data_IF_199014090633
#
_entry.id   IF_199014090633
#
_cell.length_a   1.000
_cell.length_b   1.000
_cell.length_c   1.000
_cell.angle_alpha   90.00
_cell.angle_beta   90.00
_cell.angle_gamma   90.00
#
_symmetry.space_group_name_H-M   'P 1'
#
loop_
_entity.id
_entity.type
_entity.pdbx_description
1 polymer ?
#
# COMPACT_ATOMS: atom_id res chain seq x y z
N UNK A 1 -28.45 -56.66 -3.82
CA UNK A 1 -27.81 -55.55 -4.08
C UNK A 1 -27.96 -54.94 -2.56
N UNK A 2 -26.90 -54.59 -2.43
CA UNK A 2 -25.01 -54.52 -2.59
C UNK A 2 -24.51 -54.60 -1.10
N UNK A 3 -23.42 -55.34 -0.95
CA UNK A 3 -22.59 -55.59 -0.25
C UNK A 3 -21.30 -53.99 -0.41
N UNK A 4 -20.64 -53.39 0.29
CA UNK A 4 -19.89 -52.49 0.22
C UNK A 4 -18.41 -52.86 1.48
N UNK A 5 -17.69 -53.60 1.13
CA UNK A 5 -16.41 -53.87 1.91
C UNK A 5 -15.55 -52.88 2.19
N UNK A 6 -15.18 -52.55 3.40
CA UNK A 6 -14.09 -52.08 3.78
C UNK A 6 -12.82 -52.39 3.30
N UNK A 7 -12.02 -51.27 2.28
CA UNK A 7 -10.65 -51.93 1.79
C UNK A 7 -9.73 -51.54 2.98
N UNK A 8 -8.79 -52.16 3.66
CA UNK A 8 -7.48 -51.99 4.32
C UNK A 8 -6.41 -51.78 3.56
N UNK A 9 -6.02 -50.56 3.57
CA UNK A 9 -4.47 -50.04 2.70
C UNK A 9 -3.41 -50.50 3.38
N UNK A 10 -2.76 -51.46 2.92
CA UNK A 10 -1.50 -52.11 3.41
C UNK A 10 -0.64 -51.23 3.58
N UNK A 11 0.19 -50.77 4.42
CA UNK A 11 1.65 -50.37 4.52
C UNK A 11 2.47 -51.11 4.20
N UNK A 12 3.25 -51.55 2.92
CA UNK A 12 4.22 -52.14 2.50
C UNK A 12 5.98 -51.78 2.90
N UNK A 13 6.26 -52.67 3.43
CA UNK A 13 7.55 -52.55 3.82
C UNK A 13 8.67 -52.69 3.31
N UNK A 14 9.21 -51.72 2.22
CA UNK A 14 10.32 -51.68 1.73
C UNK A 14 11.51 -52.42 2.06
N UNK A 15 11.70 -53.13 1.79
CA UNK A 15 13.00 -54.06 2.11
C UNK A 15 14.45 -53.43 1.25
N UNK A 16 15.32 -53.35 2.28
CA UNK A 16 16.46 -52.82 1.84
C UNK A 16 17.29 -54.00 1.49
N UNK A 17 17.52 -54.29 -0.05
CA UNK A 17 18.27 -54.96 -0.33
C UNK A 17 20.26 -55.07 -0.30
N UNK A 18 20.77 -55.55 0.55
CA UNK A 18 22.15 -55.32 0.17
C UNK A 18 22.66 -55.72 -0.85
N UNK A 19 23.45 -54.65 -1.23
CA UNK A 19 24.48 -54.96 -3.00
C UNK A 19 25.19 -55.37 -2.33
N UNK A 20 26.09 -55.99 -3.18
CA UNK A 20 26.99 -57.38 -2.97
C UNK A 20 28.03 -56.52 -3.10
N UNK A 21 29.16 -56.85 -1.96
CA UNK A 21 30.87 -56.52 -2.25
C UNK A 21 31.45 -56.48 -3.49
N UNK A 22 31.37 -55.76 -3.99
CA UNK A 22 33.10 -55.50 -5.33
C UNK A 22 34.28 -54.97 -4.34
N UNK A 23 35.28 -55.67 -4.71
CA UNK A 23 36.20 -55.27 -4.27
C UNK A 23 37.04 -53.93 -4.56
N UNK A 24 37.10 -52.99 -3.98
CA UNK A 24 37.87 -51.49 -4.40
C UNK A 24 39.12 -51.63 -4.80
N UNK A 25 39.59 -51.45 -5.85
CA UNK A 25 40.15 -50.98 -6.71
C UNK A 25 41.14 -49.70 -5.61
N UNK A 26 42.23 -49.66 -5.52
CA UNK A 26 42.88 -48.62 -4.34
C UNK A 26 42.72 -47.11 -5.21
N UNK A 27 42.10 -46.24 -4.83
CA UNK A 27 41.88 -44.94 -5.56
C UNK A 27 43.63 -44.04 -4.98
N UNK A 28 44.16 -43.43 -6.21
CA UNK A 28 45.01 -42.68 -5.44
C UNK A 28 44.66 -41.72 -4.82
N UNK A 29 45.48 -41.53 -3.50
CA UNK A 29 44.62 -40.41 -2.93
C UNK A 29 45.48 -38.98 -2.79
N UNK A 30 44.96 -38.39 -3.60
CA UNK A 30 45.71 -36.95 -4.15
C UNK A 30 45.04 -36.04 -3.02
N UNK A 31 46.05 -35.76 -1.92
CA UNK A 31 46.61 -34.51 -1.84
C UNK A 31 44.43 -34.07 -1.50
N UNK A 32 44.29 -33.77 -0.73
CA UNK A 32 42.95 -33.38 -0.84
C UNK A 32 43.06 -32.11 0.34
N UNK A 33 43.21 -31.03 -0.39
CA UNK A 33 43.49 -29.65 0.34
C UNK A 33 42.12 -28.78 0.93
N UNK A 34 40.72 -29.32 0.80
CA UNK A 34 39.88 -28.85 1.21
C UNK A 34 39.62 -29.90 2.82
N UNK A 35 38.89 -28.81 3.67
CA UNK A 35 38.20 -29.53 4.99
C UNK A 35 36.57 -30.49 4.75
N UNK A 36 35.86 -30.07 4.14
CA UNK A 36 34.93 -30.80 3.42
C UNK A 36 35.37 -31.44 1.68
N UNK A 37 34.51 -33.25 1.77
CA UNK A 37 34.35 -33.18 0.53
C UNK A 37 32.97 -32.85 0.00
N UNK A 38 32.97 -32.01 -1.02
CA UNK A 38 31.20 -32.35 -1.30
C UNK A 38 31.12 -32.90 -2.83
N UNK A 39 29.87 -33.58 -2.30
CA UNK A 39 29.03 -34.25 -3.40
C UNK A 39 29.49 -33.89 -5.08
N UNK A 40 30.49 -34.39 -5.63
CA UNK A 40 30.39 -33.85 -7.03
C UNK A 40 29.07 -33.28 -7.76
N UNK A 41 28.18 -33.73 -7.33
CA UNK A 41 27.23 -32.50 -7.61
C UNK A 41 26.80 -30.85 -7.32
N UNK A 42 27.52 -30.81 -6.43
CA UNK A 42 27.39 -29.48 -5.38
C UNK A 42 28.10 -28.61 -5.66
N UNK A 43 29.59 -29.21 -6.50
CA UNK A 43 30.71 -28.73 -6.90
C UNK A 43 30.33 -27.42 -7.42
N UNK A 44 29.73 -27.58 -8.46
CA UNK A 44 29.41 -25.82 -9.37
C UNK A 44 28.50 -25.06 -8.50
N UNK A 45 27.59 -25.79 -7.18
CA UNK A 45 27.29 -24.49 -6.61
C UNK A 45 27.90 -23.51 -5.84
N UNK A 46 29.17 -24.62 -4.85
CA UNK A 46 29.92 -23.67 -4.21
C UNK A 46 31.05 -22.88 -4.99
N UNK A 47 31.44 -23.50 -6.20
CA UNK A 47 32.22 -22.73 -7.10
C UNK A 47 31.33 -21.12 -7.25
N UNK A 48 30.01 -21.25 -7.80
CA UNK A 48 29.76 -20.53 -7.92
C UNK A 48 29.57 -19.28 -7.27
N UNK A 49 29.42 -19.36 -5.63
CA UNK A 49 29.11 -18.81 -4.46
C UNK A 49 30.41 -18.04 -4.55
N UNK A 50 31.85 -18.62 -4.87
CA UNK A 50 32.97 -18.14 -3.99
C UNK A 50 33.26 -16.58 -5.71
N UNK A 51 33.18 -17.78 -6.60
CA UNK A 51 33.33 -16.48 -7.49
C UNK A 51 32.57 -15.42 -7.78
N UNK A 52 31.33 -15.44 -7.19
CA UNK A 52 30.20 -14.14 -6.93
C UNK A 52 30.55 -13.32 -5.56
N UNK A 53 30.96 -14.19 -4.61
CA UNK A 53 31.97 -13.35 -4.05
C UNK A 53 33.12 -12.85 -4.08
N UNK A 54 33.94 -13.05 -4.66
CA UNK A 54 35.42 -12.41 -5.13
C UNK A 54 34.71 -11.49 -5.89
N UNK A 55 33.70 -10.92 -7.03
CA UNK A 55 33.19 -9.98 -7.33
C UNK A 55 32.88 -9.00 -6.63
N UNK A 56 31.94 -9.77 -5.52
CA UNK A 56 31.81 -8.68 -4.46
C UNK A 56 32.88 -8.04 -3.68
N UNK A 57 33.64 -8.85 -3.15
CA UNK A 57 34.89 -8.22 -2.80
C UNK A 57 35.53 -7.05 -3.36
N UNK A 58 35.72 -7.15 -4.65
CA UNK A 58 36.24 -6.15 -5.76
C UNK A 58 35.42 -4.94 -5.45
N UNK A 59 34.28 -5.32 -5.11
CA UNK A 59 33.08 -3.81 -5.31
C UNK A 59 33.22 -3.09 -3.86
N UNK A 60 33.92 -3.76 -2.68
CA UNK A 60 33.75 -3.18 -1.39
C UNK A 60 34.56 -1.86 -1.01
N UNK A 61 34.13 -1.04 -0.34
CA UNK A 61 35.15 0.48 -0.05
C UNK A 61 35.79 -0.05 1.42
N UNK A 62 35.16 -0.83 2.07
CA UNK A 62 35.68 -0.48 3.15
C UNK A 62 35.65 -2.37 3.96
N UNK A 63 36.30 -2.39 5.01
CA UNK A 63 36.44 -3.96 6.04
C UNK A 63 35.44 -3.89 6.65
N UNK A 64 34.23 -3.01 6.81
CA UNK A 64 33.53 -3.17 7.51
C UNK A 64 32.25 -4.28 6.37
N UNK A 65 32.07 -3.00 5.45
CA UNK A 65 31.01 -3.59 4.20
C UNK A 65 31.25 -4.35 4.21
N UNK A 66 32.49 -5.07 3.20
CA UNK A 66 33.12 -6.80 3.44
C UNK A 66 32.57 -7.80 4.06
N UNK A 67 32.64 -7.35 5.28
CA UNK A 67 32.33 -9.22 6.25
C UNK A 67 31.30 -9.47 5.69
N UNK A 68 30.19 -9.49 5.37
CA UNK A 68 29.35 -10.64 5.01
C UNK A 68 29.89 -11.75 4.15
N UNK A 69 30.83 -10.68 2.74
CA UNK A 69 31.18 -11.37 1.41
C UNK A 69 32.12 -12.23 1.97
N UNK A 70 33.10 -11.45 3.43
CA UNK A 70 34.44 -12.69 3.84
C UNK A 70 33.73 -13.96 4.08
N UNK A 71 32.39 -13.71 5.25
CA UNK A 71 31.95 -14.94 5.73
C UNK A 71 31.39 -16.14 4.91
N UNK A 72 30.54 -15.57 3.76
CA UNK A 72 30.63 -16.53 2.38
C UNK A 72 31.26 -17.19 1.82
N UNK A 73 32.45 -16.25 1.27
CA UNK A 73 33.67 -16.93 0.75
C UNK A 73 34.30 -17.58 1.45
N UNK A 74 34.64 -17.66 2.78
CA UNK A 74 35.34 -18.41 4.14
C UNK A 74 34.47 -19.63 4.15
N UNK A 75 33.10 -19.65 4.07
CA UNK A 75 31.88 -21.15 3.74
C UNK A 75 32.44 -21.57 2.76
N UNK A 76 32.43 -21.01 1.16
CA UNK A 76 32.69 -21.53 0.38
C UNK A 76 34.14 -22.48 0.16
N UNK A 77 35.42 -21.54 0.63
CA UNK A 77 36.39 -21.93 0.89
C UNK A 77 36.62 -23.65 1.96
N UNK A 78 35.90 -23.84 2.65
CA UNK A 78 35.80 -24.89 3.31
C UNK A 78 36.14 -25.97 2.45
N UNK A 79 35.75 -26.10 1.32
CA UNK A 79 35.67 -27.19 0.30
C UNK A 79 36.58 -26.97 -0.87
N UNK A 80 37.26 -26.00 -0.78
CA UNK A 80 38.44 -25.45 -1.64
C UNK A 80 39.54 -25.77 -1.13
N UNK A 81 39.74 -25.17 0.25
CA UNK A 81 41.22 -24.90 0.73
C UNK A 81 40.66 -24.48 2.02
N UNK A 82 41.64 -25.32 2.82
CA UNK A 82 41.69 -24.52 4.97
C UNK A 82 42.04 -23.49 5.15
N UNK A 83 43.45 -23.05 4.60
CA UNK A 83 44.11 -21.94 4.57
C UNK A 83 43.41 -20.62 4.12
N UNK A 84 42.45 -20.86 2.90
CA UNK A 84 41.77 -19.80 2.37
C UNK A 84 40.55 -19.50 3.42
N UNK A 85 39.56 -20.70 3.78
CA UNK A 85 38.86 -20.25 4.52
C UNK A 85 39.02 -19.64 6.07
N UNK A 86 40.05 -19.89 6.61
CA UNK A 86 40.47 -19.32 7.68
C UNK A 86 41.28 -17.99 7.63
N UNK A 87 41.90 -17.50 6.46
CA UNK A 87 41.97 -16.69 6.19
C UNK A 87 40.69 -15.30 5.73
N UNK A 88 39.43 -15.96 5.20
CA UNK A 88 38.25 -15.28 5.35
C UNK A 88 37.29 -15.01 6.17
N UNK A 89 37.48 -16.13 7.46
CA UNK A 89 37.08 -16.04 8.90
C UNK A 89 37.87 -14.90 9.52
N UNK A 90 38.93 -14.96 9.40
CA UNK A 90 39.81 -14.24 10.08
C UNK A 90 39.83 -13.06 10.12
N UNK A 91 39.75 -12.10 8.61
CA UNK A 91 39.06 -10.74 7.96
C UNK A 91 37.92 -10.71 8.66
N UNK A 92 36.47 -11.41 8.70
CA UNK A 92 35.41 -11.50 9.76
C UNK A 92 35.60 -10.97 11.16
N UNK A 93 36.49 -11.28 11.62
CA UNK A 93 36.83 -11.25 13.15
C UNK A 93 37.49 -9.85 13.60
N UNK A 94 38.32 -9.53 12.79
CA UNK A 94 39.55 -8.57 12.46
C UNK A 94 38.29 -7.71 12.42
N UNK A 95 37.59 -6.78 11.48
CA UNK A 95 36.82 -6.40 11.10
C UNK A 95 35.65 -5.61 12.21
N UNK A 96 34.97 -6.46 12.65
CA UNK A 96 34.16 -6.04 13.70
C UNK A 96 34.35 -7.82 14.85
N UNK A 97 34.77 -7.73 16.06
CA UNK A 97 35.30 -8.86 16.67
C UNK A 97 34.23 -8.95 17.63
N UNK A 98 33.14 -7.98 17.94
CA UNK A 98 31.86 -8.16 18.49
C UNK A 98 30.48 -8.70 18.34
N UNK A 99 30.68 -9.02 16.75
CA UNK A 99 29.65 -9.08 15.85
C UNK A 99 29.14 -10.87 16.09
N UNK A 100 28.15 -10.98 15.33
CA UNK A 100 27.48 -12.19 15.72
C UNK A 100 28.51 -13.31 14.38
N UNK A 101 28.47 -12.59 13.37
CA UNK A 101 29.28 -13.00 11.98
C UNK A 101 30.90 -13.25 13.00
N UNK A 102 31.66 -12.76 13.47
CA UNK A 102 33.02 -12.64 14.42
C UNK A 102 32.69 -14.01 15.24
N UNK A 103 31.36 -14.18 16.04
CA UNK A 103 31.38 -15.47 17.11
C UNK A 103 30.99 -17.02 15.90
N UNK A 104 30.55 -16.91 14.52
CA UNK A 104 30.50 -17.89 14.00
C UNK A 104 31.79 -18.12 13.12
N UNK A 105 32.65 -17.10 12.45
CA UNK A 105 33.88 -17.39 12.24
C UNK A 105 34.77 -17.66 12.87
N UNK A 106 34.95 -17.29 14.49
CA UNK A 106 35.64 -18.32 15.40
C UNK A 106 35.54 -19.87 15.78
N UNK A 107 33.88 -19.83 15.57
CA UNK A 107 33.73 -21.17 15.45
C UNK A 107 34.11 -22.21 14.27
N UNK A 108 34.27 -21.54 13.07
CA UNK A 108 34.34 -21.97 12.28
C UNK A 108 36.25 -22.15 12.12
N UNK A 109 37.01 -20.79 12.52
CA UNK A 109 38.43 -21.31 12.75
C UNK A 109 38.88 -21.93 13.78
N UNK A 110 38.36 -22.11 15.06
CA UNK A 110 38.15 -23.46 15.75
C UNK A 110 38.69 -24.91 15.11
N UNK A 111 37.19 -25.22 14.82
CA UNK A 111 36.78 -26.47 14.34
C UNK A 111 37.86 -27.07 13.11
N UNK A 112 38.53 -25.83 12.39
CA UNK A 112 39.41 -26.08 11.44
C UNK A 112 40.82 -26.39 12.50
N UNK A 113 40.97 -25.51 13.24
CA UNK A 113 42.24 -25.91 14.65
C UNK A 113 42.33 -27.32 14.68
N UNK A 114 41.02 -28.03 15.06
CA UNK A 114 40.77 -29.23 15.83
C UNK A 114 40.78 -29.88 14.35
N UNK A 115 40.58 -29.66 13.30
CA UNK A 115 40.76 -30.82 12.25
C UNK A 115 42.88 -31.21 11.69
N UNK A 116 42.58 -29.80 12.63
CA UNK A 116 44.76 -30.27 12.11
C UNK A 116 45.70 -30.41 12.95
N UNK A 117 45.04 -30.92 14.51
CA UNK A 117 45.99 -30.67 15.10
C UNK A 117 46.21 -32.43 15.12
N UNK A 118 47.64 -33.05 15.25
CA UNK A 118 47.54 -34.29 15.01
C UNK A 118 46.99 -35.45 16.53
N UNK A 119 46.28 -36.05 15.88
CA UNK A 119 45.03 -36.78 16.96
C UNK A 119 43.57 -36.55 17.23
N UNK A 120 43.31 -35.54 16.22
CA UNK A 120 41.99 -35.09 16.41
C UNK A 120 41.78 -33.86 17.26
N UNK A 121 42.56 -33.30 17.82
CA UNK A 121 42.30 -32.42 19.25
C UNK A 121 41.88 -33.29 20.08
N UNK A 122 41.97 -34.69 20.63
CA UNK A 122 41.77 -34.82 21.70
C UNK A 122 40.13 -34.95 21.35
N UNK A 123 39.35 -35.11 20.65
CA UNK A 123 38.21 -34.40 20.76
C UNK A 123 37.79 -35.57 19.76
N UNK A 124 36.59 -36.54 20.73
CA UNK A 124 35.92 -37.70 19.54
C UNK A 124 34.97 -37.13 18.79
N UNK A 125 34.71 -38.01 17.36
CA UNK A 125 33.66 -37.45 16.53
C UNK A 125 32.36 -37.16 17.36
N UNK A 126 32.27 -37.73 18.04
CA UNK A 126 30.89 -37.78 18.70
C UNK A 126 30.71 -36.40 19.74
N UNK A 127 32.08 -35.82 20.05
CA UNK A 127 32.10 -34.22 20.82
C UNK A 127 31.82 -33.36 20.16
N UNK A 128 32.70 -33.23 18.50
CA UNK A 128 32.03 -32.55 17.68
C UNK A 128 30.86 -32.33 16.89
N UNK A 129 30.27 -33.39 16.76
CA UNK A 129 28.88 -33.48 16.49
C UNK A 129 27.91 -32.94 17.47
N UNK A 130 28.06 -33.54 18.85
CA UNK A 130 27.12 -33.01 20.04
C UNK A 130 27.41 -30.90 20.25
N UNK A 131 28.66 -30.67 19.48
CA UNK A 131 28.57 -29.44 19.72
C UNK A 131 27.97 -28.65 18.36
N UNK A 132 28.57 -29.36 17.03
CA UNK A 132 27.54 -28.92 16.38
C UNK A 132 26.08 -28.19 16.05
N UNK A 133 25.53 -29.78 16.68
CA UNK A 133 24.09 -29.58 17.03
C UNK A 133 23.62 -28.48 17.75
N UNK A 134 23.94 -28.88 19.06
CA UNK A 134 23.81 -27.16 20.12
C UNK A 134 23.60 -25.84 19.06
N UNK A 135 25.30 -25.88 18.56
CA UNK A 135 24.93 -24.15 17.52
C UNK A 135 24.07 -23.99 16.26
N UNK A 136 23.60 -25.25 16.13
CA UNK A 136 22.42 -25.47 14.56
C UNK A 136 21.21 -25.36 15.37
N UNK A 137 20.89 -25.88 16.92
CA UNK A 137 19.39 -25.86 17.26
C UNK A 137 19.60 -24.01 18.13
N UNK A 138 20.27 -23.68 18.51
CA UNK A 138 20.55 -22.30 18.62
C UNK A 138 20.26 -21.70 17.52
N UNK A 139 21.10 -21.34 16.29
CA UNK A 139 20.67 -20.89 15.26
C UNK A 139 19.20 -21.04 14.40
N UNK A 140 18.84 -22.14 14.36
CA UNK A 140 17.49 -22.45 14.13
C UNK A 140 16.57 -21.79 14.90
N UNK A 141 16.50 -21.39 16.32
CA UNK A 141 15.49 -20.49 16.94
C UNK A 141 15.72 -19.39 17.07
N UNK A 142 17.00 -19.23 16.71
CA UNK A 142 17.11 -17.54 16.54
C UNK A 142 16.48 -17.39 15.04
N UNK A 143 16.55 -17.97 13.95
CA UNK A 143 15.56 -17.78 12.42
C UNK A 143 14.19 -18.19 13.01
N UNK A 144 13.70 -19.02 13.75
CA UNK A 144 12.62 -18.88 13.92
C UNK A 144 12.08 -17.80 14.94
N UNK A 145 12.22 -17.31 15.58
CA UNK A 145 12.30 -15.93 16.51
C UNK A 145 12.10 -15.05 15.82
N UNK A 146 13.46 -14.32 14.88
CA UNK A 146 13.51 -13.42 13.89
C UNK A 146 11.98 -13.42 12.87
N UNK A 147 11.94 -14.75 12.43
CA UNK A 147 10.89 -14.79 11.32
C UNK A 147 9.50 -14.44 12.05
N UNK A 148 9.27 -15.38 12.90
CA UNK A 148 8.20 -14.80 13.82
C UNK A 148 7.91 -13.01 14.12
N UNK A 149 8.83 -12.27 14.41
CA UNK A 149 8.93 -10.84 14.65
C UNK A 149 8.75 -10.11 13.21
N UNK A 150 9.34 -10.78 12.20
CA UNK A 150 8.98 -10.20 10.64
C UNK A 150 7.67 -10.50 10.63
N UNK A 151 6.91 -11.67 10.47
CA UNK A 151 5.20 -12.09 10.20
C UNK A 151 4.85 -11.07 10.89
N UNK A 152 4.88 -11.06 11.96
CA UNK A 152 4.07 -10.09 13.14
C UNK A 152 4.48 -8.78 12.71
N UNK A 153 5.38 -8.21 12.76
CA UNK A 153 5.34 -6.66 12.15
C UNK A 153 4.58 -6.45 11.17
N UNK A 154 4.28 -7.43 9.76
CA UNK A 154 4.09 -6.90 8.84
C UNK A 154 2.73 -7.46 8.64
N UNK A 155 1.89 -7.95 9.52
CA UNK A 155 0.62 -8.52 10.12
C UNK A 155 0.09 -6.55 10.44
N UNK A 156 0.61 -6.65 11.63
CA UNK A 156 0.41 -5.26 12.21
C UNK A 156 0.46 -3.83 11.16
N UNK A 157 1.26 -3.37 10.36
CA UNK A 157 1.42 -2.69 9.68
C UNK A 157 0.44 -2.96 8.57
N UNK A 158 -0.12 -4.22 7.51
CA UNK A 158 -1.44 -4.64 7.03
C UNK A 158 -2.67 -4.18 7.78
N UNK A 159 -2.52 -4.44 9.16
CA UNK A 159 -3.71 -4.25 9.44
C UNK A 159 -4.09 -3.02 10.23
N UNK A 160 -3.10 -2.14 10.61
CA UNK A 160 -3.13 -0.89 10.11
C UNK A 160 -3.60 0.19 9.09
N UNK A 161 -3.30 -0.60 7.43
CA UNK A 161 -3.32 -0.20 6.66
C UNK A 161 -4.83 -0.37 6.20
N UNK A 162 -5.63 -1.38 6.50
CA UNK A 162 -6.89 -1.52 6.50
C UNK A 162 -7.77 -1.21 7.77
N UNK A 163 -7.33 -0.69 8.90
CA UNK A 163 -8.39 0.51 9.59
C UNK A 163 -8.03 1.69 8.58
N UNK A 164 -7.11 1.83 8.05
CA UNK A 164 -7.00 3.78 7.84
C UNK A 164 -7.94 3.46 6.46
N UNK A 165 -7.67 2.19 5.53
CA UNK A 165 -8.68 2.57 4.51
C UNK A 165 -10.36 2.24 4.72
N UNK A 166 -10.51 1.39 5.69
CA UNK A 166 -12.27 1.60 6.54
C UNK A 166 -12.50 2.68 7.14
N UNK A 167 -11.32 3.66 7.47
CA UNK A 167 -12.15 4.94 7.67
C UNK A 167 -12.25 5.98 7.02
N UNK A 168 -11.54 5.56 5.75
CA UNK A 168 -11.34 6.50 4.64
C UNK A 168 -13.14 5.99 3.61
N UNK A 169 -13.31 4.62 3.72
CA UNK A 169 -14.65 4.35 3.35
C UNK A 169 -15.86 5.12 3.62
N UNK A 170 -15.07 5.43 5.09
CA UNK A 170 -16.36 5.30 6.12
C UNK A 170 -17.01 6.87 5.75
N UNK A 171 -15.91 8.14 5.37
CA UNK A 171 -16.02 9.03 4.86
C UNK A 171 -16.24 8.92 3.47
N UNK A 172 -15.86 8.34 3.21
CA UNK A 172 -16.59 8.53 1.44
C UNK A 172 -18.21 8.16 1.75
N UNK A 173 -18.56 7.31 1.99
CA UNK A 173 -19.98 6.52 2.40
C UNK A 173 -21.04 8.06 2.79
N UNK A 174 -20.13 9.06 3.69
CA UNK A 174 -20.65 10.02 4.37
C UNK A 174 -21.01 11.28 3.42
N UNK A 175 -20.28 11.32 2.52
CA UNK A 175 -19.88 12.14 1.43
C UNK A 175 -21.21 11.65 0.36
N UNK A 176 -21.19 10.59 -0.52
CA UNK A 176 -21.91 9.70 -1.08
C UNK A 176 -23.78 10.24 -0.35
N UNK A 177 -23.97 9.66 0.71
CA UNK A 177 -24.74 10.00 1.51
C UNK A 177 -25.98 11.96 1.35
N UNK A 178 -24.54 12.36 1.60
CA UNK A 178 -24.74 13.87 1.47
C UNK A 178 -25.10 14.86 -0.11
N UNK A 179 -24.00 13.99 -0.97
CA UNK A 179 -25.07 14.23 -2.03
C UNK A 179 -25.86 13.87 -3.05
N UNK A 180 -26.20 12.53 -2.70
CA UNK A 180 -27.88 11.84 -2.74
C UNK A 180 -28.21 13.29 -2.16
N UNK A 181 -29.02 13.71 -0.87
CA UNK A 181 -29.30 14.66 -0.58
C UNK A 181 -29.51 15.67 -1.29
N UNK A 182 -28.48 16.21 -1.88
CA UNK A 182 -28.12 17.61 -2.31
C UNK A 182 -28.80 17.27 -3.92
N UNK A 183 -28.73 16.21 -3.99
CA UNK A 183 -29.47 15.77 -5.77
C UNK A 183 -31.20 16.14 -5.72
N UNK A 184 -31.52 15.31 -4.49
CA UNK A 184 -33.11 15.04 -4.08
C UNK A 184 -33.66 16.18 -4.15
N UNK A 185 -32.63 17.61 -3.32
CA UNK A 185 -33.03 18.80 -3.26
C UNK A 185 -32.73 20.01 -4.54
N UNK A 186 -31.81 19.39 -5.27
CA UNK A 186 -32.30 20.64 -6.22
C UNK A 186 -32.97 19.65 -7.21
N UNK A 187 -33.67 18.54 -7.45
CA UNK A 187 -34.35 18.27 -8.00
C UNK A 187 -35.86 18.66 -7.58
N UNK A 188 -36.01 18.63 -6.59
CA UNK A 188 -37.19 19.27 -5.86
C UNK A 188 -36.98 21.37 -6.56
N UNK A 189 -35.83 21.55 -6.62
CA UNK A 189 -35.92 23.10 -6.85
C UNK A 189 -36.51 22.83 -8.01
N UNK A 190 -35.86 22.32 -8.95
CA UNK A 190 -36.28 22.03 -10.29
C UNK A 190 -37.71 21.74 -10.98
N UNK A 191 -38.31 21.13 -10.24
CA UNK A 191 -39.59 21.34 -10.38
C UNK A 191 -40.40 22.07 -10.10
N UNK A 192 -39.93 23.18 -8.95
CA UNK A 192 -40.62 24.49 -8.14
C UNK A 192 -40.24 25.38 -9.67
N UNK A 193 -39.03 25.46 -10.18
CA UNK A 193 -39.07 26.50 -11.03
C UNK A 193 -39.83 26.10 -12.36
N UNK A 194 -39.91 24.72 -12.68
CA UNK A 194 -40.71 24.79 -14.25
C UNK A 194 -42.42 24.75 -13.77
N UNK A 195 -42.64 24.73 -12.48
CA UNK A 195 -44.15 25.52 -11.82
C UNK A 195 -44.08 26.95 -11.95
N UNK A 196 -43.45 27.65 -11.30
CA UNK A 196 -43.18 29.11 -11.78
C UNK A 196 -42.97 29.16 -13.14
N UNK A 197 -42.56 28.54 -13.82
CA UNK A 197 -42.73 29.47 -15.38
C UNK A 197 -43.69 29.18 -15.97
N UNK A 198 -44.49 28.05 -15.50
CA UNK A 198 -45.83 27.86 -16.58
C UNK A 198 -46.57 29.05 -16.03
N UNK A 199 -46.57 29.05 -14.47
CA UNK A 199 -47.43 30.95 -14.06
C UNK A 199 -47.20 31.73 -14.69
N UNK A 200 -45.90 31.83 -14.72
CA UNK A 200 -45.27 33.31 -15.23
C UNK A 200 -45.95 32.84 -17.21
N UNK A 201 -45.95 31.97 -17.72
CA UNK A 201 -46.29 32.07 -19.00
C UNK A 201 -47.50 31.98 -18.90
N UNK A 202 -48.59 31.48 -18.03
CA UNK A 202 -50.03 31.79 -17.89
C UNK A 202 -50.49 33.29 -17.88
N UNK A 203 -49.54 33.88 -17.03
CA UNK A 203 -49.83 35.29 -16.51
C UNK A 203 -49.63 36.23 -17.91
N UNK A 204 -48.28 36.05 -18.22
CA UNK A 204 -48.17 36.55 -19.44
C UNK A 204 -49.30 36.87 -20.77
N UNK A 205 -49.78 35.44 -20.83
CA UNK A 205 -50.89 35.41 -21.99
C UNK A 205 -52.05 36.13 -21.66
N UNK A 206 -52.35 36.45 -20.14
CA UNK A 206 -53.35 37.06 -19.67
C UNK A 206 -52.78 38.70 -19.95
N UNK A 207 -52.01 39.08 -19.99
CA UNK A 207 -51.11 40.26 -20.17
C UNK A 207 -50.91 40.54 -21.44
N UNK A 208 -50.85 39.70 -22.68
CA UNK A 208 -51.51 39.78 -23.87
C UNK A 208 -52.65 39.98 -24.23
N UNK A 209 -53.52 39.15 -23.54
CA UNK A 209 -55.33 39.28 -24.17
C UNK A 209 -55.41 40.81 -23.33
N UNK A 210 -54.96 41.20 -22.09
CA UNK A 210 -55.44 42.52 -21.59
C UNK A 210 -55.21 43.41 -22.82
N UNK A 211 -53.63 43.78 -23.25
CA UNK A 211 -52.68 44.54 -24.08
C UNK A 211 -53.86 44.58 -25.08
N UNK A 212 -54.05 43.24 -25.75
CA UNK A 212 -54.62 43.49 -27.04
C UNK A 212 -56.24 43.79 -26.75
N UNK A 213 -57.06 44.03 -25.65
CA UNK A 213 -58.45 44.48 -25.36
C UNK A 213 -57.90 46.24 -24.98
N UNK A 214 -56.87 46.41 -24.83
CA UNK A 214 -56.68 47.92 -24.66
C UNK A 214 -56.31 48.84 -25.64
N UNK A 215 -55.18 48.04 -27.03
CA UNK A 215 -55.58 48.28 -28.43
C UNK A 215 -56.60 48.34 -29.01
N UNK A 216 -57.64 47.66 -28.88
CA UNK A 216 -58.63 47.61 -29.72
C UNK A 216 -59.80 48.50 -28.97
N UNK A 217 -59.84 48.76 -28.14
CA UNK A 217 -60.53 49.67 -27.18
C UNK A 217 -59.91 51.20 -27.52
N UNK A 218 -58.80 51.71 -27.98
CA UNK A 218 -58.34 52.96 -28.11
C UNK A 218 -58.06 52.70 -29.78
N UNK A 219 -58.37 52.09 -30.80
CA UNK A 219 -58.82 52.10 -31.87
C UNK A 219 -60.33 52.58 -32.18
N UNK A 220 -61.09 51.83 -30.90
CA UNK A 220 -62.66 52.82 -31.14
C UNK A 220 -62.69 53.79 -31.11
N UNK A 221 -62.35 54.54 -29.44
CA UNK A 221 -61.94 55.78 -29.57
C UNK A 221 -61.42 56.74 -30.55
N UNK A 222 -60.58 56.09 -31.11
CA UNK A 222 -59.90 57.13 -32.04
C UNK A 222 -60.98 56.69 -33.62
N UNK A 223 -61.70 55.70 -34.14
CA UNK A 223 -62.74 56.16 -34.49
C UNK A 223 -63.91 56.69 -34.40
N UNK A 224 -64.36 56.69 -32.73
CA UNK A 224 -65.30 57.79 -32.69
C UNK A 224 -64.38 59.44 -32.37
N UNK A 225 -63.48 59.25 -32.43
CA UNK A 225 -63.08 60.71 -31.43
C UNK A 225 -62.75 61.49 -33.53
N UNK A 226 -62.64 60.36 -34.57
CA UNK A 226 -62.69 60.67 -36.24
C UNK A 226 -64.16 60.94 -36.47
N UNK A 227 -65.36 60.41 -35.75
CA UNK A 227 -66.60 60.56 -36.30
C UNK A 227 -67.27 61.41 -35.16
N UNK A 228 -66.54 62.34 -34.48
CA UNK A 228 -67.00 62.85 -33.31
C UNK A 228 -67.04 64.70 -34.78
N UNK A 229 -68.20 65.78 -35.04
CA UNK A 229 -67.55 66.21 -35.34
C UNK A 229 -66.67 67.59 -34.97
N UNK A 230 -66.42 68.56 -35.78
CA UNK A 230 -65.41 69.40 -35.20
C UNK A 230 -65.74 70.53 -34.09
N UNK A 231 -65.83 70.28 -32.72
CA UNK A 231 -65.65 71.28 -31.90
C UNK A 231 -64.30 71.89 -31.65
N UNK A 232 -64.31 72.89 -31.95
CA UNK A 232 -63.12 74.05 -31.24
C UNK A 232 -64.15 74.72 -30.25
N UNK A 233 -63.63 74.88 -28.84
CA UNK A 233 -62.41 75.93 -29.03
C UNK A 233 -61.41 75.56 -27.56
N UNK A 234 -59.87 75.73 -27.89
CA UNK A 234 -59.37 77.18 -27.75
C UNK A 234 -58.56 77.41 -26.71
N UNK A 235 -57.46 77.33 -26.63
CA UNK A 235 -55.97 77.25 -25.22
C UNK A 235 -56.27 78.36 -24.39
N UNK A 236 -55.66 77.40 -23.53
CA UNK A 236 -54.84 78.71 -21.93
C UNK A 236 -54.84 77.86 -21.14
N UNK A 237 -53.96 76.75 -20.55
CA UNK A 237 -52.37 77.78 -20.00
C UNK A 237 -51.27 76.41 -19.58
N UNK A 238 -50.54 76.28 -19.85
CA UNK A 238 -49.43 75.73 -19.18
C UNK A 238 -48.22 76.83 -18.62
N UNK A 239 -47.99 76.49 -17.39
CA UNK A 239 -46.41 75.82 -17.55
C UNK A 239 -45.85 74.43 -16.60
N UNK A 240 -45.71 74.08 -16.83
CA UNK A 240 -44.60 72.77 -15.73
C UNK A 240 -44.00 73.34 -15.11
N UNK A 241 -42.76 72.91 -14.04
CA UNK A 241 -42.69 71.69 -13.28
C UNK A 241 -41.63 71.48 -12.11
N UNK A 242 -41.76 70.35 -11.10
CA UNK A 242 -42.06 69.53 -10.09
C UNK A 242 -42.09 68.68 -9.72
N UNK A 243 -41.50 67.16 -9.64
CA UNK A 243 -40.70 66.87 -8.96
C UNK A 243 -40.30 66.89 -7.46
N UNK A 244 -40.69 65.27 -6.84
CA UNK A 244 -40.45 65.23 -5.32
C UNK A 244 -41.94 65.32 -4.47
N UNK A 245 -42.04 64.50 -3.72
CA UNK A 245 -41.84 63.12 -2.71
C UNK A 245 -43.14 62.41 -1.59
N UNK A 246 -43.37 61.49 -2.54
CA UNK A 246 -44.10 60.65 -1.56
C UNK A 246 -43.55 59.48 -1.30
N UNK A 247 -41.93 59.85 -0.05
CA UNK A 247 -41.71 59.23 0.76
C UNK A 247 -42.39 59.00 1.97
N UNK A 248 -43.18 58.39 2.50
CA UNK A 248 -43.75 57.66 3.52
C UNK A 248 -44.54 56.33 3.46
N UNK A 249 -44.27 55.31 3.19
CA UNK A 249 -44.76 54.40 3.96
C UNK A 249 -43.54 53.00 3.70
N UNK A 250 -42.48 53.10 3.69
CA UNK A 250 -41.33 52.31 3.58
C UNK A 250 -40.46 53.00 4.93
N UNK A 251 -40.87 53.47 6.29
CA UNK A 251 -39.74 53.12 7.18
C UNK A 251 -40.09 52.58 8.55
N UNK A 252 -41.26 51.55 8.02
CA UNK A 252 -41.69 50.16 9.23
C UNK A 252 -41.45 49.11 9.66
N UNK A 253 -40.64 48.60 8.24
CA UNK A 253 -39.96 47.23 8.32
C UNK A 253 -38.36 47.11 8.19
N UNK A 254 -37.90 47.92 7.96
CA UNK A 254 -36.50 47.74 8.43
C UNK A 254 -35.86 48.39 9.61
N UNK A 255 -36.68 48.39 10.75
CA UNK A 255 -36.14 48.57 12.21
C UNK A 255 -35.96 47.04 13.11
N UNK A 256 -37.09 46.37 12.36
CA UNK A 256 -37.72 45.07 12.66
C UNK A 256 -36.94 43.69 12.30
N UNK A 257 -36.07 43.64 10.93
CA UNK A 257 -35.13 42.90 10.51
C UNK A 257 -33.70 42.82 11.54
N UNK A 258 -33.14 44.15 12.10
CA UNK A 258 -32.27 44.03 12.66
C UNK A 258 -32.00 44.15 14.28
N UNK A 259 -33.20 43.31 14.07
CA UNK A 259 -33.23 43.31 15.67
C UNK A 259 -33.35 41.44 16.72
N UNK A 260 -33.17 40.59 15.13
CA UNK A 260 -33.08 39.19 15.14
C UNK A 260 -32.25 38.81 14.61
N UNK A 261 -30.73 39.31 14.15
CA UNK A 261 -29.70 39.28 14.57
C UNK A 261 -28.83 39.46 15.29
N UNK A 262 -29.12 40.11 16.34
CA UNK A 262 -28.40 40.11 17.91
C UNK A 262 -28.68 39.46 18.99
N UNK A 263 -29.30 38.71 19.10
CA UNK A 263 -30.22 37.22 19.90
C UNK A 263 -29.89 35.52 19.38
N UNK A 264 -28.98 35.49 18.32
CA UNK A 264 -28.25 34.43 18.07
C UNK A 264 -26.89 34.47 17.77
N UNK A 265 -26.13 35.36 18.60
CA UNK A 265 -24.93 35.31 18.89
C UNK A 265 -24.61 35.11 20.63
#
# INVERSE_FOLDING_TARGET
MLWVAMGLVGCEPSYWEPQSLSPAAPSPSLAHNGVLEPDPADVPFYKAIAEDQEKRLSLCKTDDECRSVHFLRGLAALYENRELAALHFRKVVVSRPNSALAGESRFWLWLLDVLNAPGGGGLSSQELVKRLMREMVEKELSIHELSSKLENSSVDALQAEVENREKTLDVLNGTVASLTKQLEQLKKEQSQRQDLQQELKASEKKVQELTSQLEALRRIDQEIREKAPPTRPSEKMTPTPDLEKDMELEKKSEKDLKKDEELKR
#
